data_IF_248213079563
#
_entry.id   IF_248213079563
#
_cell.length_a   1.000
_cell.length_b   1.000
_cell.length_c   1.000
_cell.angle_alpha   90.00
_cell.angle_beta   90.00
_cell.angle_gamma   90.00
#
_symmetry.space_group_name_H-M   'P 1'
#
loop_
_entity.id
_entity.type
_entity.pdbx_description
1 polymer ?
#
# COMPACT_ATOMS: atom_id res chain seq x y z
N UNK A 1 24.04 -10.89 0.97
CA UNK A 1 22.85 -10.07 1.04
C UNK A 1 21.96 -10.19 0.42
N UNK A 2 20.40 -10.57 0.72
CA UNK A 2 19.39 -10.65 -0.19
C UNK A 2 19.08 -9.65 -0.84
N UNK A 3 18.79 -9.12 -1.93
CA UNK A 3 18.59 -8.01 -3.17
C UNK A 3 17.06 -8.18 -2.70
N UNK A 4 16.10 -8.40 -3.93
CA UNK A 4 14.65 -8.50 -3.58
C UNK A 4 14.57 -9.63 -3.26
N UNK A 5 13.47 -9.88 -2.43
CA UNK A 5 13.02 -10.94 -1.90
C UNK A 5 11.52 -10.70 -1.61
N UNK A 6 10.33 -11.53 -1.38
CA UNK A 6 8.90 -11.61 -1.18
C UNK A 6 9.13 -11.43 0.18
N UNK A 7 8.83 -10.64 1.36
CA UNK A 7 8.54 -10.79 1.83
C UNK A 7 7.72 -10.64 3.26
N UNK A 8 7.01 -11.17 4.06
CA UNK A 8 5.93 -11.25 4.86
C UNK A 8 5.82 -12.22 5.76
N UNK A 9 4.78 -12.09 6.80
CA UNK A 9 4.55 -12.85 7.67
C UNK A 9 3.06 -13.54 7.44
N UNK A 10 2.83 -14.86 7.63
CA UNK A 10 3.80 -15.74 8.89
C UNK A 10 4.58 -16.79 7.89
N UNK A 11 4.48 -16.56 6.60
CA UNK A 11 5.02 -17.70 5.73
C UNK A 11 6.21 -17.12 4.77
N UNK A 12 6.42 -15.85 5.01
CA UNK A 12 7.37 -15.04 3.70
C UNK A 12 8.75 -15.03 4.73
N UNK A 13 10.01 -14.68 4.04
CA UNK A 13 11.19 -14.28 4.92
C UNK A 13 10.99 -13.65 5.89
N UNK A 14 11.34 -13.45 6.84
CA UNK A 14 11.66 -11.97 8.08
C UNK A 14 12.55 -11.64 8.40
N UNK A 15 13.34 -10.82 7.47
CA UNK A 15 15.14 -10.58 8.20
C UNK A 15 14.83 -8.92 8.81
N UNK A 16 13.84 -8.77 9.09
CA UNK A 16 14.15 -7.17 9.60
C UNK A 16 13.46 -6.29 9.26
N UNK A 17 13.62 -6.41 7.61
CA UNK A 17 13.52 -5.42 6.62
C UNK A 17 12.19 -4.88 6.24
N UNK A 18 11.59 -3.57 6.84
CA UNK A 18 10.01 -3.24 6.96
C UNK A 18 10.17 -2.47 5.36
N UNK A 19 8.94 -2.42 4.90
CA UNK A 19 8.28 -1.47 3.80
C UNK A 19 7.59 -0.42 3.95
N UNK A 20 7.81 1.07 4.22
CA UNK A 20 6.70 1.97 4.17
C UNK A 20 5.91 2.25 3.28
N UNK A 21 6.30 2.18 1.63
CA UNK A 21 5.07 1.88 0.85
C UNK A 21 3.97 0.32 1.59
N UNK A 22 4.53 -0.22 1.81
CA UNK A 22 3.59 -1.34 2.17
C UNK A 22 2.43 -1.02 3.42
N UNK A 23 3.26 -0.51 4.53
CA UNK A 23 2.23 0.42 5.41
C UNK A 23 1.37 1.63 4.83
N UNK A 24 2.01 2.30 4.27
CA UNK A 24 0.99 3.24 3.29
C UNK A 24 -0.01 2.82 2.58
N UNK A 25 0.02 1.91 1.94
CA UNK A 25 -0.78 1.14 0.91
C UNK A 25 -1.71 0.15 1.75
N UNK A 26 -1.53 0.12 3.32
CA UNK A 26 -2.65 -0.11 4.07
C UNK A 26 -4.22 1.08 4.70
N UNK A 27 -3.82 2.36 4.00
CA UNK A 27 -4.24 3.18 4.92
C UNK A 27 -5.80 2.92 4.60
N UNK A 28 -6.87 2.67 3.90
CA UNK A 28 -7.86 2.03 3.55
C UNK A 28 -8.51 1.05 4.14
N UNK A 29 -7.55 0.29 4.71
CA UNK A 29 -7.98 -0.40 6.02
C UNK A 29 -7.79 -0.45 7.28
N UNK A 30 -6.61 0.33 7.76
CA UNK A 30 -6.21 0.55 8.99
C UNK A 30 -5.75 1.72 9.05
N UNK A 31 -6.13 3.04 9.04
CA UNK A 31 -5.67 4.47 8.97
C UNK A 31 -5.14 4.69 9.57
N UNK A 32 -5.67 4.37 11.19
CA UNK A 32 -5.18 4.91 12.26
C UNK A 32 -3.48 4.18 12.52
N UNK A 33 -3.24 3.31 12.18
CA UNK A 33 -1.95 2.66 12.50
C UNK A 33 -1.22 2.87 11.50
N UNK A 34 -1.60 2.57 10.00
CA UNK A 34 -0.84 2.96 8.89
C UNK A 34 -0.01 4.46 9.14
N UNK A 35 -0.82 5.57 9.28
CA UNK A 35 -0.51 6.97 9.58
C UNK A 35 0.29 7.39 10.62
N UNK A 36 0.16 6.00 11.82
CA UNK A 36 0.70 6.16 13.50
C UNK A 36 1.79 5.64 12.86
N UNK A 37 2.46 4.56 12.20
CA UNK A 37 3.34 3.49 11.68
C UNK A 37 4.43 5.13 10.74
N UNK A 38 3.37 5.24 9.48
CA UNK A 38 4.38 6.15 8.58
C UNK A 38 5.29 7.25 9.32
N UNK A 39 4.01 7.71 10.27
CA UNK A 39 5.06 9.00 10.84
C UNK A 39 6.06 8.49 11.73
N UNK A 40 6.09 7.48 12.57
CA UNK A 40 6.79 6.96 13.24
C UNK A 40 8.15 6.65 12.60
N UNK A 41 8.02 5.80 11.68
CA UNK A 41 9.54 5.46 9.96
C UNK A 41 10.15 6.56 10.01
N UNK A 42 9.24 7.94 9.57
CA UNK A 42 9.77 9.24 8.61
C UNK A 42 10.38 9.72 9.84
N UNK A 43 9.78 9.89 10.92
CA UNK A 43 10.62 10.83 12.39
C UNK A 43 11.86 9.87 12.47
N UNK A 44 11.71 8.57 12.51
CA UNK A 44 13.19 7.60 13.04
C UNK A 44 14.48 7.88 11.65
N UNK A 45 13.73 7.77 10.72
CA UNK A 45 14.60 7.64 9.47
C UNK A 45 14.13 8.15 7.94
N UNK A 46 14.66 9.73 8.52
CA UNK A 46 13.99 10.34 7.02
C UNK A 46 14.51 10.07 5.69
N UNK A 47 15.54 9.39 5.67
CA UNK A 47 16.30 9.22 4.74
C UNK A 47 15.70 8.18 4.00
N UNK A 48 14.89 7.35 4.60
CA UNK A 48 13.74 6.84 3.62
C UNK A 48 12.80 7.54 2.68
N UNK A 49 12.60 9.15 2.84
CA UNK A 49 12.04 9.61 1.92
C UNK A 49 12.95 10.77 1.28
N UNK A 50 13.19 10.55 -0.21
CA UNK A 50 14.02 11.56 -0.99
C UNK A 50 13.04 11.85 -2.29
N UNK A 51 13.02 13.29 -2.27
CA UNK A 51 12.22 14.33 -3.29
C UNK A 51 10.89 13.59 -3.14
N UNK A 52 10.12 13.66 -2.16
CA UNK A 52 8.96 13.41 -1.99
C UNK A 52 8.23 11.41 -2.41
N UNK A 53 9.60 10.87 -2.45
CA UNK A 53 9.36 9.49 -3.41
C UNK A 53 9.82 8.56 -1.56
N UNK A 54 9.42 7.00 -1.41
CA UNK A 54 9.67 6.68 -0.34
C UNK A 54 10.60 5.27 -0.91
N UNK A 55 11.49 5.28 -0.45
CA UNK A 55 12.63 4.16 -0.43
C UNK A 55 11.64 2.85 -0.45
N UNK A 56 11.91 1.72 -1.09
CA UNK A 56 11.12 0.50 -1.35
C UNK A 56 11.02 -0.25 0.38
N UNK A 57 12.36 -0.17 0.45
CA UNK A 57 12.49 -0.72 1.82
C UNK A 57 13.91 0.02 2.87
N UNK A 58 13.66 -0.17 3.94
CA UNK A 58 14.72 -0.32 4.70
C UNK A 58 14.71 -1.36 5.90
N UNK A 59 16.50 -1.20 6.86
CA UNK A 59 16.16 -2.88 7.51
C UNK A 59 17.42 -1.50 8.83
N UNK A 60 17.13 -1.54 9.79
CA UNK A 60 17.16 -0.83 10.99
C UNK A 60 18.00 -1.63 11.87
N UNK A 61 18.26 -2.77 11.50
CA UNK A 61 19.18 -4.08 11.95
C UNK A 61 20.39 -3.92 11.49
N UNK A 62 20.46 -3.51 10.09
CA UNK A 62 21.40 -3.20 9.20
C UNK A 62 22.05 -2.05 9.39
N UNK A 63 23.19 -1.47 9.60
CA UNK A 63 24.02 -0.57 9.89
C UNK A 63 25.61 -0.73 9.32
N UNK A 64 25.31 0.79 9.05
CA UNK A 64 27.10 0.51 8.08
C UNK A 64 27.82 1.03 9.08
N UNK A 65 29.30 1.21 8.66
CA UNK A 65 30.59 1.72 9.86
C UNK A 65 29.96 3.06 10.30
N UNK A 66 29.29 4.12 10.12
CA UNK A 66 29.16 5.27 10.47
C UNK A 66 27.63 5.32 11.28
N UNK A 67 27.35 4.23 11.35
CA UNK A 67 25.94 3.66 11.98
C UNK A 67 24.88 3.86 11.36
N UNK A 68 24.84 4.47 10.85
CA UNK A 68 23.27 4.68 9.33
C UNK A 68 22.77 3.59 9.10
N UNK A 69 21.35 3.58 9.39
CA UNK A 69 20.58 2.16 8.76
C UNK A 69 20.69 1.69 6.99
N UNK A 70 20.79 0.67 6.88
CA UNK A 70 20.04 0.53 5.25
C UNK A 70 18.99 0.65 4.73
N UNK A 71 19.10 1.43 3.52
CA UNK A 71 17.80 1.91 2.70
C UNK A 71 17.95 1.53 1.72
N UNK A 72 16.68 0.95 0.94
CA UNK A 72 16.49 0.62 -0.27
C UNK A 72 17.07 1.99 -1.41
N UNK A 73 18.46 2.10 -2.07
CA UNK A 73 18.35 2.62 -3.04
C UNK A 73 17.63 3.15 -4.28
N UNK A 74 16.93 2.32 -4.36
CA UNK A 74 15.49 1.77 -5.55
C UNK A 74 14.01 2.55 -5.36
N UNK A 75 13.63 2.97 -6.16
CA UNK A 75 12.33 3.74 -6.17
C UNK A 75 11.65 3.11 -6.96
N UNK A 76 10.86 2.38 -6.80
CA UNK A 76 10.04 1.00 -7.53
C UNK A 76 8.72 2.07 -7.77
N UNK A 77 8.03 2.29 -9.38
CA UNK A 77 6.71 2.55 -9.82
C UNK A 77 5.62 1.64 -8.84
N UNK A 78 5.98 0.75 -8.74
CA UNK A 78 4.64 -0.28 -8.15
C UNK A 78 4.95 -0.27 -6.59
N UNK A 79 5.91 0.43 -6.43
CA UNK A 79 5.88 0.54 -4.76
C UNK A 79 5.13 2.41 -4.32
N UNK A 80 5.39 2.87 -5.69
CA UNK A 80 5.12 4.54 -5.57
C UNK A 80 3.60 4.59 -6.02
N UNK A 81 2.94 3.64 -7.11
CA UNK A 81 1.98 3.65 -7.74
C UNK A 81 0.69 3.39 -6.64
N UNK A 82 0.90 2.05 -5.82
CA UNK A 82 0.01 1.62 -4.74
C UNK A 82 -0.17 2.29 -3.69
N UNK A 83 0.91 3.20 -3.43
CA UNK A 83 0.93 4.18 -2.05
C UNK A 83 -0.01 5.21 -2.57
N UNK A 84 -0.07 5.87 -3.75
CA UNK A 84 -0.42 7.21 -4.36
C UNK A 84 -2.44 6.74 -4.78
N UNK A 85 -2.64 5.68 -4.80
CA UNK A 85 -3.65 4.92 -5.06
C UNK A 85 -4.54 4.72 -3.93
N UNK A 86 -3.44 4.27 -2.45
CA UNK A 86 -3.99 3.96 -1.87
C UNK A 86 -4.73 5.20 -0.52
N UNK A 87 -3.94 5.73 -0.88
CA UNK A 87 -4.09 7.31 -0.44
C UNK A 87 -4.96 8.13 -0.67
N UNK A 88 -5.45 8.03 -2.08
CA UNK A 88 -6.50 8.63 -2.64
C UNK A 88 -7.92 7.57 -2.57
N UNK A 89 -7.48 6.36 -2.45
CA UNK A 89 -8.64 5.79 -1.84
C UNK A 89 -9.15 5.84 -0.32
N UNK A 90 -8.38 6.28 0.20
CA UNK A 90 -8.44 6.37 1.50
C UNK A 90 -9.30 7.61 1.63
N UNK A 91 -8.72 8.56 0.97
CA UNK A 91 -9.04 10.07 1.20
C UNK A 91 -10.91 10.23 0.69
N UNK A 92 -11.27 9.53 -0.74
CA UNK A 92 -12.15 9.75 -1.10
C UNK A 92 -12.97 8.10 -2.20
N UNK A 93 -12.18 7.11 -2.18
CA UNK A 93 -12.33 6.13 -2.50
C UNK A 93 -12.88 6.37 -3.87
N UNK A 94 -12.57 7.27 -4.92
CA UNK A 94 -12.78 7.31 -6.25
C UNK A 94 -12.35 6.09 -6.97
N UNK A 95 -10.68 5.80 -7.05
CA UNK A 95 -10.22 4.69 -7.70
C UNK A 95 -11.10 3.66 -7.68
N UNK A 96 -11.41 2.88 -6.55
CA UNK A 96 -12.61 2.31 -6.25
C UNK A 96 -14.01 1.97 -6.60
N UNK A 97 -14.63 3.83 -6.91
CA UNK A 97 -15.57 4.02 -7.72
C UNK A 97 -15.24 3.98 -8.72
N UNK A 98 -14.36 4.80 -9.86
CA UNK A 98 -13.94 4.20 -11.38
C UNK A 98 -14.24 2.44 -11.26
N UNK A 99 -13.19 1.30 -10.57
CA UNK A 99 -13.09 -0.04 -10.60
C UNK A 99 -14.90 -0.85 -10.18
N UNK A 100 -15.26 -0.10 -10.15
CA UNK A 100 -17.05 -0.77 -9.39
C UNK A 100 -17.57 -0.22 -10.69
N UNK A 101 -17.37 1.46 -11.38
CA UNK A 101 -18.79 1.53 -12.54
C UNK A 101 -17.91 0.65 -13.91
N UNK A 102 -16.78 0.02 -13.85
CA UNK A 102 -16.06 -0.16 -15.00
C UNK A 102 -17.07 -1.60 -15.36
N UNK A 103 -17.68 -1.54 -16.37
CA UNK A 103 -18.12 -2.58 -16.97
C UNK A 103 -17.73 -4.03 -17.37
N UNK A 104 -16.28 -4.20 -17.91
CA UNK A 104 -15.81 -4.98 -17.99
C UNK A 104 -15.20 -5.44 -16.75
N UNK A 105 -14.69 -4.79 -15.39
CA UNK A 105 -14.07 -5.89 -14.39
C UNK A 105 -15.48 -6.36 -13.82
N UNK A 106 -16.73 -5.06 -13.89
CA UNK A 106 -17.87 -5.82 -13.08
C UNK A 106 -18.56 -7.28 -13.33
N UNK A 107 -18.35 -7.59 -15.16
CA UNK A 107 -18.79 -8.50 -16.04
C UNK A 107 -18.04 -9.52 -15.52
N UNK A 108 -16.52 -9.14 -15.61
CA UNK A 108 -15.38 -10.14 -15.34
C UNK A 108 -15.79 -11.12 -13.56
N UNK A 109 -16.21 -9.99 -12.70
CA UNK A 109 -16.10 -10.43 -11.32
C UNK A 109 -17.32 -11.40 -11.64
N UNK A 110 -18.43 -11.07 -11.87
CA UNK A 110 -19.83 -12.00 -11.86
C UNK A 110 -19.63 -13.45 -12.69
N UNK A 111 -18.70 -13.37 -14.00
CA UNK A 111 -18.47 -14.32 -14.10
C UNK A 111 -17.51 -15.08 -13.48
N UNK A 112 -16.72 -14.45 -12.52
CA UNK A 112 -15.77 -15.45 -11.64
C UNK A 112 -16.68 -15.60 -10.12
N UNK A 113 -18.07 -15.37 -10.22
CA UNK A 113 -18.72 -15.88 -9.19
C UNK A 113 -19.27 -15.58 -8.03
N UNK A 114 -18.12 -13.97 -8.36
CA UNK A 114 -18.48 -12.95 -7.44
C UNK A 114 -19.78 -12.98 -6.89
N UNK A 115 -20.30 -12.27 -5.75
CA UNK A 115 -21.57 -11.57 -5.20
C UNK A 115 -21.95 -10.68 -4.74
N UNK A 116 -22.57 -9.91 -4.38
CA UNK A 116 -22.92 -8.72 -3.25
C UNK A 116 -22.15 -7.50 -3.28
N UNK A 117 -22.74 -6.99 -2.11
CA UNK A 117 -21.71 -5.33 -1.94
C UNK A 117 -21.62 -4.61 -3.32
N UNK A 118 -20.51 -4.44 -3.59
CA UNK A 118 -19.56 -4.04 -4.68
C UNK A 118 -20.59 -4.19 -5.69
N UNK A 119 -20.93 -5.29 -5.72
CA UNK A 119 -21.70 -5.81 -7.41
C UNK A 119 -23.32 -5.82 -7.33
N UNK A 120 -23.70 -5.42 -6.42
CA UNK A 120 -24.51 -4.95 -5.88
C UNK A 120 -25.36 -3.60 -6.72
N UNK A 121 -25.92 -3.10 -7.48
CA UNK A 121 -26.90 -1.48 -8.13
C UNK A 121 -27.23 -1.31 -6.77
N UNK A 122 -27.17 -0.11 -5.71
CA UNK A 122 -27.86 0.22 -4.44
C UNK A 122 -29.27 0.46 -5.60
N UNK A 123 -30.53 -0.36 -5.08
CA UNK A 123 -31.71 -0.29 -5.81
C UNK A 123 -32.72 1.32 -6.41
N UNK A 124 -32.36 1.58 -7.38
CA UNK A 124 -33.46 2.34 -8.33
C UNK A 124 -33.90 3.35 -7.34
N UNK A 125 -33.96 4.58 -6.79
CA UNK A 125 -34.73 5.64 -6.41
C UNK A 125 -35.79 5.60 -7.58
N UNK A 126 -37.11 4.76 -6.99
CA UNK A 126 -38.35 5.15 -8.26
C UNK A 126 -39.07 4.91 -6.73
N UNK A 127 -39.59 6.09 -6.80
CA UNK A 127 -41.10 6.16 -6.07
C UNK A 127 -41.66 7.39 -5.43
N UNK A 128 -42.14 8.69 -6.57
CA UNK A 128 -42.78 9.69 -5.70
C UNK A 128 -43.15 10.55 -7.31
#
# INVERSE_FOLDING_TARGET
MFGYAARGVPYGPDDGTLSAPSVLASLPFAPQLALAAVRNLMQRYPEMLDDGRLASSFNPSLRDADGKVWVSAGHFGLDQGIVMLMIENHRSGRIWQWMRDCAPIRLGLQRAGFRGGWLQQDGSGGGG
#
